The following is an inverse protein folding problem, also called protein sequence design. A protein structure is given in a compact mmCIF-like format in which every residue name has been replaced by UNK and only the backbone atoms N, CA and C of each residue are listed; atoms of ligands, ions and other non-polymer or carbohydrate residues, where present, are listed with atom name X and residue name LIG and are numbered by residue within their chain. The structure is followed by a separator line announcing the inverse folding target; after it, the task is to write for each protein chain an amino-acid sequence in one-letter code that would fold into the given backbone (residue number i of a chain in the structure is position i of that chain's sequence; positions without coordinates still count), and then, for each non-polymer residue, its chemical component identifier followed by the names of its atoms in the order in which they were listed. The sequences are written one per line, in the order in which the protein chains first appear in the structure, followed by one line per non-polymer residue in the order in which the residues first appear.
data_IF_954955958101
#
_entry.id   IF_954955958101
#
_cell.length_a   1.000
_cell.length_b   1.000
_cell.length_c   1.000
_cell.angle_alpha   90.00
_cell.angle_beta   90.00
_cell.angle_gamma   90.00
#
_symmetry.space_group_name_H-M   'P 1'
#
loop_
_entity.id
_entity.type
_entity.pdbx_description
1 polymer ?
#
# COMPACT_ATOMS: atom_id res chain seq x y z
N UNK A 1 43.92 -58.03 43.53
CA UNK A 1 44.53 -58.21 42.09
C UNK A 1 43.10 -58.84 41.31
N UNK A 2 42.33 -58.18 40.36
CA UNK A 2 41.43 -57.92 39.43
C UNK A 2 40.56 -56.63 39.26
N UNK A 3 40.98 -55.89 38.23
CA UNK A 3 40.47 -54.87 37.54
C UNK A 3 38.75 -54.94 36.94
N UNK A 4 38.01 -54.23 37.13
CA UNK A 4 36.44 -54.11 36.07
C UNK A 4 36.03 -52.98 36.38
N UNK A 5 36.57 -51.98 35.56
CA UNK A 5 35.83 -50.96 35.08
C UNK A 5 34.38 -51.04 34.48
N UNK A 6 33.27 -50.69 34.77
CA UNK A 6 32.43 -50.33 34.07
C UNK A 6 31.70 -49.20 34.12
N UNK A 7 31.61 -48.69 33.49
CA UNK A 7 31.85 -46.92 33.09
C UNK A 7 30.15 -46.92 32.82
N UNK A 8 29.25 -46.39 34.17
CA UNK A 8 27.96 -45.99 34.26
C UNK A 8 27.56 -44.39 33.34
N UNK A 9 27.23 -44.24 32.46
CA UNK A 9 26.75 -43.24 32.19
C UNK A 9 25.62 -42.62 32.72
N UNK A 10 25.52 -42.21 33.81
CA UNK A 10 25.27 -41.42 33.82
C UNK A 10 24.95 -39.89 32.75
N UNK A 11 23.42 -39.74 32.07
CA UNK A 11 23.07 -38.26 31.84
C UNK A 11 21.58 -38.01 32.19
N UNK A 12 21.20 -37.12 33.30
CA UNK A 12 19.99 -37.04 33.25
C UNK A 12 19.63 -36.18 32.62
N UNK A 13 17.62 -36.27 32.79
CA UNK A 13 16.87 -35.94 32.24
C UNK A 13 16.68 -34.47 32.69
N UNK A 14 16.36 -33.05 32.58
CA UNK A 14 15.46 -32.18 33.06
C UNK A 14 15.96 -31.49 32.33
N UNK A 15 14.48 -30.06 31.77
CA UNK A 15 14.63 -28.81 31.67
C UNK A 15 13.98 -29.10 30.20
N UNK A 16 12.43 -29.00 30.36
CA UNK A 16 11.47 -27.53 30.47
C UNK A 16 12.09 -26.59 29.02
N UNK A 17 10.97 -26.07 28.01
CA UNK A 17 10.58 -25.29 27.77
C UNK A 17 10.44 -24.09 27.49
N UNK A 18 11.30 -23.06 26.58
CA UNK A 18 11.04 -22.38 26.19
C UNK A 18 11.07 -21.94 24.53
N UNK A 19 9.50 -22.28 24.24
CA UNK A 19 8.80 -21.82 22.91
C UNK A 19 9.50 -20.00 23.21
N UNK A 20 9.75 -19.52 22.48
CA UNK A 20 9.94 -18.28 22.25
C UNK A 20 10.09 -17.80 21.10
N UNK A 21 9.05 -17.53 21.13
CA UNK A 21 8.48 -16.74 19.29
C UNK A 21 9.52 -15.77 18.77
N UNK A 22 10.44 -15.55 17.45
CA UNK A 22 11.15 -15.20 17.35
C UNK A 22 10.61 -14.82 15.67
N UNK A 23 9.00 -14.66 15.96
CA UNK A 23 8.27 -13.69 14.63
C UNK A 23 8.74 -12.28 14.42
N UNK A 24 10.10 -12.23 13.99
CA UNK A 24 10.59 -11.00 13.86
C UNK A 24 9.92 -10.24 12.46
N UNK A 25 9.39 -8.94 12.52
CA UNK A 25 8.50 -8.65 11.34
C UNK A 25 9.40 -8.48 10.67
N UNK A 26 10.00 -9.15 9.19
CA UNK A 26 10.07 -8.74 7.93
C UNK A 26 9.26 -7.62 7.58
N UNK A 27 9.54 -6.88 7.55
CA UNK A 27 8.30 -5.26 7.28
C UNK A 27 9.64 -5.16 6.11
N UNK A 28 9.85 -5.73 4.89
CA UNK A 28 10.21 -5.69 4.05
C UNK A 28 9.43 -3.98 3.10
N UNK A 29 10.29 -3.42 3.86
CA UNK A 29 9.43 -1.85 3.07
C UNK A 29 11.00 -1.49 3.02
N UNK A 30 11.23 -1.88 1.29
CA UNK A 30 12.28 -1.09 0.31
C UNK A 30 11.93 0.27 0.23
N UNK A 31 12.49 1.24 1.39
CA UNK A 31 12.24 2.64 1.68
C UNK A 31 13.72 3.03 0.72
N UNK A 32 13.63 2.48 -0.18
CA UNK A 32 15.21 2.81 -1.03
C UNK A 32 15.13 2.13 -2.48
N UNK A 33 15.02 3.10 -3.12
CA UNK A 33 14.97 2.52 -4.84
C UNK A 33 16.47 1.84 -4.85
N UNK A 34 17.08 1.82 -4.62
CA UNK A 34 18.62 1.06 -4.67
C UNK A 34 18.95 -0.13 -3.91
N UNK A 35 18.28 -0.83 -5.24
CA UNK A 35 18.13 -2.60 -5.26
C UNK A 35 19.86 -2.25 -5.52
N UNK A 36 20.84 -2.98 -4.50
CA UNK A 36 21.98 -3.70 -4.89
C UNK A 36 23.09 -2.72 -5.76
N UNK A 37 22.88 -1.41 -6.30
CA UNK A 37 23.52 -0.59 -7.13
C UNK A 37 24.15 0.57 -6.04
N UNK A 38 25.40 0.98 -6.96
CA UNK A 38 26.30 1.65 -6.62
C UNK A 38 25.79 2.94 -6.18
N UNK A 39 26.71 3.30 -5.20
CA UNK A 39 26.13 4.50 -3.70
C UNK A 39 26.19 5.89 -4.57
N UNK A 40 25.10 6.56 -4.84
CA UNK A 40 24.89 7.87 -5.39
C UNK A 40 25.98 8.65 -5.25
N UNK A 41 26.74 9.65 -6.02
CA UNK A 41 27.77 10.80 -5.47
C UNK A 41 27.22 12.01 -4.72
N UNK A 42 27.78 12.62 -3.94
CA UNK A 42 27.21 13.66 -3.59
C UNK A 42 26.15 14.79 -4.22
N UNK A 43 26.76 14.97 -5.59
CA UNK A 43 26.19 15.81 -6.45
C UNK A 43 24.56 15.18 -6.47
N UNK A 44 24.93 13.62 -6.07
CA UNK A 44 22.63 13.93 -6.08
C UNK A 44 21.72 14.23 -5.40
N UNK A 45 22.31 14.77 -4.06
CA UNK A 45 21.32 15.47 -3.43
C UNK A 45 21.62 16.99 -3.13
N UNK A 46 22.45 17.41 -3.89
CA UNK A 46 22.26 18.56 -4.30
C UNK A 46 22.03 19.15 -6.17
N UNK A 47 21.50 18.34 -6.69
CA UNK A 47 20.97 18.55 -7.76
C UNK A 47 19.60 19.49 -7.60
N UNK A 48 19.88 20.24 -8.70
CA UNK A 48 18.33 21.07 -9.03
C UNK A 48 17.06 19.88 -9.14
N UNK A 49 16.08 20.98 -8.80
CA UNK A 49 14.64 19.55 -8.82
C UNK A 49 14.42 19.29 -10.42
N UNK A 50 14.22 18.18 -11.01
CA UNK A 50 13.75 18.10 -12.28
C UNK A 50 13.43 16.71 -12.28
N UNK A 51 12.06 17.17 -12.63
CA UNK A 51 10.47 16.14 -12.58
C UNK A 51 11.14 15.04 -13.79
N UNK A 52 11.59 15.58 -15.13
CA UNK A 52 11.58 15.10 -16.32
C UNK A 52 12.77 13.92 -16.51
N UNK A 53 14.02 14.15 -15.31
CA UNK A 53 15.06 13.55 -15.62
C UNK A 53 14.47 12.10 -14.66
N UNK A 54 13.54 12.60 -13.15
CA UNK A 54 12.96 11.31 -12.54
C UNK A 54 12.58 10.42 -13.60
N UNK A 55 11.32 11.13 -14.45
CA UNK A 55 10.32 10.31 -14.86
C UNK A 55 10.94 9.39 -16.26
N UNK A 56 11.98 10.20 -16.86
CA UNK A 56 13.14 9.15 -17.49
C UNK A 56 13.75 8.01 -17.13
N UNK A 57 14.50 8.40 -15.81
CA UNK A 57 14.99 7.25 -14.74
C UNK A 57 13.87 6.11 -14.66
N UNK A 58 12.74 6.44 -14.59
CA UNK A 58 11.62 5.35 -13.73
C UNK A 58 11.48 4.18 -15.29
N UNK A 59 11.24 5.36 -16.43
CA UNK A 59 11.03 4.44 -17.65
C UNK A 59 11.81 3.73 -17.92
N UNK A 60 13.46 3.74 -17.94
CA UNK A 60 14.60 3.02 -18.26
C UNK A 60 14.36 1.77 -17.22
N UNK A 61 14.19 1.94 -16.18
CA UNK A 61 13.45 1.11 -14.94
C UNK A 61 12.84 0.07 -15.36
N UNK A 62 11.89 0.76 -16.01
CA UNK A 62 10.47 -0.20 -16.14
C UNK A 62 10.44 -0.87 -17.50
N UNK A 63 11.34 -0.49 -18.33
CA UNK A 63 12.06 -1.29 -19.55
C UNK A 63 12.78 -2.63 -19.37
N UNK A 64 13.71 -1.95 -18.25
CA UNK A 64 14.64 -3.50 -17.88
C UNK A 64 13.94 -4.34 -17.03
N UNK A 65 12.92 -4.09 -16.47
CA UNK A 65 11.76 -5.01 -15.60
C UNK A 65 10.77 -5.43 -16.63
N UNK A 66 10.30 -5.10 -17.87
CA UNK A 66 9.60 -5.52 -18.89
C UNK A 66 8.42 -5.23 -18.52
N UNK A 67 7.92 -3.77 -18.05
CA UNK A 67 6.61 -3.29 -17.68
C UNK A 67 6.45 -2.53 -18.74
N UNK A 68 5.01 -2.01 -18.87
CA UNK A 68 4.72 -1.46 -19.49
C UNK A 68 4.20 0.03 -19.16
N UNK A 69 3.69 0.66 -18.93
CA UNK A 69 2.82 1.94 -18.82
C UNK A 69 1.58 2.06 -19.34
N UNK A 70 0.99 1.93 -17.87
CA UNK A 70 -0.63 1.96 -18.48
C UNK A 70 -1.15 3.17 -17.87
N UNK A 71 -0.97 3.94 -17.36
CA UNK A 71 -1.33 4.87 -16.78
C UNK A 71 -0.91 6.11 -16.12
N UNK A 72 -0.76 7.32 -15.93
CA UNK A 72 0.12 8.36 -15.67
C UNK A 72 -1.39 9.27 -15.01
N UNK A 73 -0.73 9.63 -13.55
CA UNK A 73 -1.70 10.48 -12.93
C UNK A 73 -0.73 11.88 -12.37
N UNK A 74 -1.10 12.71 -12.99
CA UNK A 74 -0.51 14.32 -12.22
C UNK A 74 -1.52 15.08 -11.61
N UNK A 75 -0.93 15.22 -10.00
CA UNK A 75 -1.35 15.95 -9.12
C UNK A 75 -0.40 16.99 -9.12
N UNK A 76 -0.98 18.14 -7.69
CA UNK A 76 -0.31 19.66 -7.22
C UNK A 76 0.18 18.95 -5.61
N UNK A 77 1.46 19.32 -5.51
CA UNK A 77 2.20 19.27 -4.24
C UNK A 77 1.77 20.81 -3.38
N UNK A 78 1.29 19.94 -1.93
CA UNK A 78 1.14 21.19 -0.98
C UNK A 78 2.02 22.56 -1.46
N UNK A 79 1.50 23.97 -0.81
CA UNK A 79 2.55 24.79 -1.05
C UNK A 79 3.07 25.66 -1.75
N UNK A 80 3.04 24.82 -3.04
CA UNK A 80 3.27 25.83 -4.76
C UNK A 80 4.63 24.65 -4.83
N UNK A 81 4.79 23.52 -4.19
CA UNK A 81 6.07 22.63 -4.14
C UNK A 81 6.43 21.93 -5.51
N UNK A 82 5.59 21.82 -6.58
CA UNK A 82 5.73 21.57 -7.93
C UNK A 82 4.49 20.36 -7.74
N UNK A 83 4.64 19.53 -8.68
CA UNK A 83 4.15 19.02 -9.34
C UNK A 83 4.38 17.43 -8.74
N UNK A 84 3.27 16.55 -8.23
CA UNK A 84 3.62 15.14 -8.44
C UNK A 84 2.65 13.91 -9.74
N UNK A 85 3.44 13.26 -9.84
CA UNK A 85 3.84 11.95 -11.08
C UNK A 85 3.40 11.24 -10.21
N UNK A 86 2.32 10.01 -10.80
CA UNK A 86 2.18 8.97 -9.81
C UNK A 86 1.85 8.25 -11.39
N UNK A 87 2.52 7.17 -11.88
CA UNK A 87 2.64 5.82 -13.01
C UNK A 87 2.97 4.70 -12.69
N UNK A 88 1.61 3.92 -12.90
CA UNK A 88 1.45 2.64 -13.09
C UNK A 88 1.36 2.09 -13.83
N UNK A 89 2.18 0.82 -13.77
CA UNK A 89 2.68 0.09 -14.78
C UNK A 89 2.40 -1.69 -14.83
N UNK A 90 1.99 -2.00 -15.92
CA UNK A 90 1.68 -3.91 -15.99
C UNK A 90 2.24 -4.58 -16.87
N UNK A 91 2.65 -5.30 -16.57
CA UNK A 91 3.50 -6.44 -17.37
C UNK A 91 3.61 -7.96 -16.65
N UNK A 92 4.08 -8.97 -17.51
CA UNK A 92 4.41 -10.70 -16.84
C UNK A 92 5.48 -11.31 -16.02
N UNK A 93 5.44 -11.47 -15.07
CA UNK A 93 6.51 -12.11 -14.74
C UNK A 93 7.35 -13.48 -15.48
N UNK A 94 8.03 -13.72 -14.63
CA UNK A 94 9.07 -14.97 -15.66
C UNK A 94 7.97 -16.19 -15.97
N UNK A 95 7.26 -16.19 -14.88
CA UNK A 95 6.13 -17.52 -14.84
C UNK A 95 4.94 -17.05 -16.03
N UNK A 96 4.81 -15.85 -16.63
CA UNK A 96 3.61 -15.12 -17.49
C UNK A 96 2.62 -14.80 -16.69
N UNK A 97 2.53 -14.53 -15.27
CA UNK A 97 1.34 -14.16 -14.68
C UNK A 97 1.76 -12.72 -14.85
N UNK A 98 0.53 -11.90 -14.39
CA UNK A 98 0.13 -10.61 -14.33
C UNK A 98 0.95 -9.87 -12.89
N UNK A 99 1.88 -8.91 -13.71
CA UNK A 99 2.41 -8.24 -12.43
C UNK A 99 2.29 -6.92 -12.87
N UNK A 100 2.22 -5.48 -11.59
CA UNK A 100 2.26 -4.39 -11.32
C UNK A 100 2.99 -3.75 -10.50
N UNK A 101 3.33 -2.02 -11.09
CA UNK A 101 4.53 -1.76 -10.46
C UNK A 101 3.96 -0.34 -10.24
N UNK A 102 3.78 0.49 -9.11
CA UNK A 102 3.83 2.50 -9.11
C UNK A 102 5.18 3.02 -8.80
N UNK A 103 5.35 3.57 -9.30
CA UNK A 103 6.04 4.85 -9.31
C UNK A 103 5.76 6.20 -9.35
N UNK A 104 5.97 6.51 -7.94
CA UNK A 104 5.63 8.42 -7.50
C UNK A 104 7.12 8.93 -7.77
N UNK A 105 6.84 9.90 -8.91
CA UNK A 105 7.66 11.22 -8.34
C UNK A 105 7.32 12.56 -8.42
N UNK A 106 8.16 13.41 -7.72
CA UNK A 106 8.45 14.50 -7.53
C UNK A 106 9.30 15.37 -8.60
N UNK A 107 9.66 16.91 -8.40
CA UNK A 107 11.07 18.21 -8.75
C UNK A 107 12.03 16.63 -8.00
N UNK A 108 11.86 16.81 -6.87
CA UNK A 108 13.11 16.34 -6.07
C UNK A 108 13.21 14.89 -5.64
N UNK A 109 12.39 14.00 -6.74
CA UNK A 109 12.84 12.94 -6.80
C UNK A 109 11.71 11.58 -6.80
N UNK A 110 11.86 10.15 -6.90
CA UNK A 110 10.90 9.19 -6.52
C UNK A 110 10.74 9.07 -5.04
N UNK A 111 9.41 9.20 -4.54
CA UNK A 111 9.16 9.27 -3.42
C UNK A 111 8.06 7.87 -3.09
N UNK A 112 7.46 7.41 -4.10
CA UNK A 112 7.30 5.89 -3.28
C UNK A 112 7.29 5.23 -4.71
N UNK A 113 7.96 3.67 -4.62
CA UNK A 113 8.23 2.56 -5.11
C UNK A 113 7.46 1.41 -4.78
N UNK A 114 5.91 0.82 -5.42
CA UNK A 114 5.75 -0.57 -5.16
C UNK A 114 5.85 -1.54 -6.29
N UNK A 115 6.26 -2.83 -5.89
CA UNK A 115 6.52 -3.30 -7.22
C UNK A 115 7.28 -3.41 -8.16
N UNK A 116 7.51 -4.31 -9.19
CA UNK A 116 6.49 -5.58 -9.50
C UNK A 116 6.80 -6.40 -8.50
N UNK A 117 5.96 -7.17 -7.83
CA UNK A 117 6.61 -8.73 -6.89
C UNK A 117 6.93 -9.39 -7.33
N UNK A 118 8.39 -10.00 -6.97
CA UNK A 118 9.07 -10.79 -7.27
C UNK A 118 8.20 -12.08 -7.69
N UNK A 119 8.50 -12.69 -9.04
CA UNK A 119 7.82 -14.08 -9.32
C UNK A 119 7.82 -15.72 -8.13
N UNK A 120 9.31 -15.01 -7.24
CA UNK A 120 9.01 -16.39 -5.97
C UNK A 120 8.28 -16.09 -5.16
N UNK A 121 8.03 -15.01 -4.89
CA UNK A 121 6.90 -14.56 -3.94
C UNK A 121 5.65 -15.03 -3.85
N UNK A 122 4.96 -15.64 -2.69
CA UNK A 122 3.58 -16.70 -2.53
C UNK A 122 2.31 -15.33 -1.94
N UNK A 123 3.26 -14.44 -1.38
CA UNK A 123 2.35 -13.56 -0.53
C UNK A 123 2.45 -12.48 -1.56
N UNK A 124 1.31 -12.32 -2.49
CA UNK A 124 1.01 -11.74 -3.33
C UNK A 124 -0.69 -10.20 -2.50
N UNK A 125 -0.44 -10.18 -1.00
CA UNK A 125 -1.18 -9.14 -0.46
C UNK A 125 -0.49 -7.52 -0.52
N UNK A 126 0.40 -7.67 -0.97
CA UNK A 126 1.12 -6.23 -1.14
C UNK A 126 0.18 -5.82 -2.42
N UNK A 127 0.17 -4.29 -2.15
CA UNK A 127 -0.92 -3.78 -3.32
C UNK A 127 0.24 -2.81 -4.23
N UNK A 128 0.22 -3.26 -5.42
CA UNK A 128 0.94 -3.07 -6.43
C UNK A 128 0.69 -2.55 -7.84
N UNK A 129 -0.59 -2.25 -7.60
CA UNK A 129 -1.86 -1.84 -9.06
C UNK A 129 -1.98 -0.53 -8.28
N UNK A 130 -1.92 0.88 -9.18
CA UNK A 130 -2.01 1.84 -9.33
C UNK A 130 -3.96 2.05 -9.52
N UNK A 131 -4.88 2.86 -8.47
CA UNK A 131 -6.31 2.96 -8.49
C UNK A 131 -6.23 4.66 -9.46
N UNK A 132 -6.86 4.50 -10.88
CA UNK A 132 -6.44 5.70 -11.03
C UNK A 132 -7.72 7.21 -10.48
N UNK A 133 -8.98 6.06 -10.08
CA UNK A 133 -9.91 6.76 -9.57
C UNK A 133 -10.41 5.94 -8.75
N UNK A 134 -10.99 6.02 -7.70
CA UNK A 134 -12.64 5.61 -6.93
C UNK A 134 -13.59 5.96 -7.50
N UNK A 135 -14.64 4.81 -7.94
CA UNK A 135 -15.26 5.56 -7.90
C UNK A 135 -16.80 5.06 -6.66
N UNK A 136 -17.55 5.84 -5.86
CA UNK A 136 -17.88 5.57 -4.36
C UNK A 136 -19.20 4.19 -5.11
N UNK A 137 -19.24 3.62 -3.97
CA UNK A 137 -19.72 2.33 -4.52
C UNK A 137 -21.04 2.38 -4.69
N UNK A 138 -21.56 1.33 -5.98
CA UNK A 138 -22.60 1.20 -6.48
C UNK A 138 -24.04 1.23 -5.42
N UNK A 139 -24.16 2.34 -4.81
CA UNK A 139 -25.38 2.57 -4.15
C UNK A 139 -26.65 3.07 -5.26
N UNK A 140 -27.87 2.65 -4.99
CA UNK A 140 -28.51 3.21 -6.27
C UNK A 140 -29.23 4.56 -5.96
N UNK A 141 -28.26 5.43 -6.41
CA UNK A 141 -28.91 6.74 -6.04
C UNK A 141 -27.82 7.93 -5.24
N UNK A 142 -26.50 7.20 -5.26
CA UNK A 142 -25.35 7.92 -4.91
C UNK A 142 -24.27 8.36 -6.37
N UNK A 143 -24.99 7.73 -7.15
CA UNK A 143 -23.87 7.92 -8.41
C UNK A 143 -24.04 9.31 -9.09
N UNK A 144 -24.98 9.99 -8.61
CA UNK A 144 -25.02 11.46 -9.29
C UNK A 144 -24.40 12.75 -8.38
N UNK A 145 -24.02 12.44 -7.68
CA UNK A 145 -23.05 13.79 -6.84
C UNK A 145 -21.63 13.55 -6.15
N UNK A 146 -21.29 12.52 -5.74
CA UNK A 146 -20.07 12.24 -5.43
C UNK A 146 -18.91 12.05 -6.03
N UNK A 147 -18.32 13.36 -6.35
CA UNK A 147 -17.36 12.73 -7.99
C UNK A 147 -16.21 12.03 -7.72
N UNK A 148 -16.12 11.83 -9.13
CA UNK A 148 -14.81 10.86 -9.38
C UNK A 148 -13.48 10.96 -8.47
N UNK A 149 -13.56 10.26 -7.08
CA UNK A 149 -12.52 10.47 -6.52
C UNK A 149 -10.48 10.38 -7.19
N UNK A 150 -9.74 10.31 -7.10
CA UNK A 150 -8.67 10.49 -8.35
C UNK A 150 -7.44 10.33 -7.30
N UNK A 151 -6.70 9.64 -8.20
CA UNK A 151 -5.68 9.00 -7.25
C UNK A 151 -4.54 10.28 -7.03
N UNK A 152 -3.94 10.58 -6.49
CA UNK A 152 -2.81 11.93 -6.60
C UNK A 152 -3.41 13.42 -6.22
N UNK A 153 -4.96 13.06 -5.68
CA UNK A 153 -5.92 14.74 -5.21
C UNK A 153 -5.80 14.12 -3.35
N UNK A 154 -5.80 14.70 -3.02
CA UNK A 154 -6.15 15.03 -1.10
C UNK A 154 -7.61 14.54 -1.18
N UNK A 155 -7.80 13.34 -0.64
CA UNK A 155 -8.33 12.33 -1.00
C UNK A 155 -9.32 12.05 0.60
N UNK A 156 -8.84 12.78 1.50
CA UNK A 156 -8.94 12.68 3.11
C UNK A 156 -8.92 14.00 3.94
N UNK A 157 -8.44 15.63 3.11
CA UNK A 157 -8.36 16.29 3.54
C UNK A 157 -7.60 17.31 4.82
N UNK A 158 -6.42 16.26 4.38
CA UNK A 158 -5.37 16.58 5.05
C UNK A 158 -4.34 17.44 4.76
N UNK A 159 -4.68 18.12 3.57
CA UNK A 159 -3.96 18.41 2.66
C UNK A 159 -2.87 18.52 1.87
N UNK A 160 -2.07 16.70 1.48
CA UNK A 160 -1.23 15.85 0.48
C UNK A 160 -1.76 15.02 0.02
N UNK A 161 -1.60 15.38 -0.92
CA UNK A 161 -2.43 14.10 -2.51
C UNK A 161 -2.02 12.60 -1.78
N UNK A 162 -2.98 12.16 -1.96
CA UNK A 162 -3.14 10.46 -1.43
C UNK A 162 -3.11 9.55 -3.01
N UNK A 163 -2.30 8.40 -2.79
CA UNK A 163 -2.07 7.71 -3.70
C UNK A 163 -3.00 6.31 -3.30
N UNK A 164 -3.84 5.50 -4.31
CA UNK A 164 -4.17 4.65 -3.79
C UNK A 164 -4.11 3.56 -4.67
N UNK A 165 -3.50 2.77 -3.90
CA UNK A 165 -2.99 1.35 -4.91
C UNK A 165 -4.04 0.00 -4.02
N UNK A 166 -4.12 -0.84 -4.89
CA UNK A 166 -4.60 -2.52 -5.00
C UNK A 166 -3.86 -3.38 -5.07
N UNK A 167 -4.29 -4.62 -4.30
CA UNK A 167 -3.65 -5.90 -4.32
C UNK A 167 -4.21 -6.80 -5.38
N UNK A 168 -3.66 -7.71 -5.11
CA UNK A 168 -4.58 -9.02 -6.11
C UNK A 168 -6.21 -9.53 -5.49
N UNK A 169 -5.96 -9.64 -4.26
CA UNK A 169 -7.24 -9.58 -3.57
C UNK A 169 -8.37 -8.76 -3.77
N UNK A 170 -8.01 -7.44 -4.41
CA UNK A 170 -8.63 -6.22 -4.33
C UNK A 170 -8.89 -5.89 -3.23
N UNK A 171 -8.03 -5.74 -2.40
CA UNK A 171 -8.09 -5.05 -0.88
C UNK A 171 -7.28 -3.50 -1.89
N UNK A 172 -7.84 -2.39 -0.98
CA UNK A 172 -7.15 -0.70 -1.07
C UNK A 172 -5.68 -0.34 0.33
N UNK A 173 -5.60 -0.14 -0.43
CA UNK A 173 -4.06 0.83 0.49
C UNK A 173 -4.39 2.32 0.15
N UNK A 174 -4.57 3.16 1.37
CA UNK A 174 -4.08 5.02 0.84
C UNK A 174 -2.85 5.35 1.94
N UNK A 175 -2.12 6.01 0.59
CA UNK A 175 -0.67 6.41 0.83
C UNK A 175 -1.07 7.92 0.91
N UNK A 176 -0.41 8.55 1.82
CA UNK A 176 0.28 10.22 2.00
C UNK A 176 1.68 10.16 1.27
N UNK A 177 1.48 11.27 0.00
CA UNK A 177 2.34 11.74 -0.65
C UNK A 177 3.09 13.15 0.02
N UNK A 178 4.46 12.70 0.57
CA UNK A 178 5.18 13.72 1.13
C UNK A 178 6.32 14.37 0.27
N UNK A 179 6.23 15.82 0.00
CA UNK A 179 7.45 15.91 -0.80
C UNK A 179 8.55 16.44 -0.23
N UNK A 180 8.87 15.90 1.19
CA UNK A 180 10.43 15.85 1.72
C UNK A 180 10.45 14.54 2.67
N UNK A 181 12.02 14.03 2.57
CA UNK A 181 12.25 13.30 3.39
C UNK A 181 11.59 12.19 3.97
N UNK A 182 10.23 11.75 4.07
CA UNK A 182 9.53 11.17 4.55
C UNK A 182 9.32 9.85 3.59
N UNK A 183 8.93 10.74 2.29
CA UNK A 183 8.63 9.92 0.91
C UNK A 183 6.56 9.76 1.19
N UNK A 184 6.90 8.37 0.61
CA UNK A 184 5.36 8.33 0.52
C UNK A 184 4.69 7.18 2.15
N UNK A 185 4.02 7.42 2.74
CA UNK A 185 3.36 6.96 3.89
C UNK A 185 2.17 6.07 4.23
N UNK A 186 1.77 4.76 4.05
CA UNK A 186 0.87 4.44 4.00
C UNK A 186 -0.39 4.34 5.46
N UNK A 187 -1.27 4.96 4.95
CA UNK A 187 -2.26 5.23 6.29
C UNK A 187 -2.85 4.05 7.11
N UNK A 188 -2.58 3.81 8.38
CA UNK A 188 -3.14 2.39 9.09
C UNK A 188 -4.97 2.49 9.09
N UNK A 189 -5.54 1.46 8.57
CA UNK A 189 -6.63 0.68 7.94
C UNK A 189 -7.49 0.54 9.32
N UNK A 190 -7.93 0.51 9.91
CA UNK A 190 -8.88 0.22 10.89
C UNK A 190 -10.08 -0.11 10.85
N UNK A 191 -10.27 -1.40 10.25
CA UNK A 191 -11.64 -2.23 9.89
C UNK A 191 -11.63 -3.75 9.89
N UNK A 192 -12.43 -4.21 10.44
CA UNK A 192 -12.61 -6.04 10.50
C UNK A 192 -13.05 -6.41 8.79
N UNK A 193 -13.13 -6.21 8.34
CA UNK A 193 -13.67 -6.37 6.31
C UNK A 193 -12.88 -5.60 6.01
N UNK A 194 -11.68 -6.03 4.91
CA UNK A 194 -10.79 -5.33 3.86
C UNK A 194 -11.16 -4.26 3.44
N UNK A 195 -10.98 -3.00 3.39
CA UNK A 195 -11.05 -2.02 2.71
C UNK A 195 -11.37 -2.71 0.69
N UNK A 196 -12.22 -2.25 0.41
CA UNK A 196 -12.18 -2.79 -1.39
C UNK A 196 -13.05 -1.75 -2.24
N UNK A 197 -13.69 -0.31 -1.36
CA UNK A 197 -14.21 0.67 -2.30
C UNK A 197 -14.28 1.75 -1.18
N UNK A 198 -14.32 2.19 -1.74
CA UNK A 198 -14.59 4.11 -1.21
C UNK A 198 -16.04 4.84 -1.41
N UNK A 199 -16.77 5.59 0.16
CA UNK A 199 -17.72 6.39 -0.41
C UNK A 199 -17.62 7.57 0.60
N UNK A 200 -18.61 8.59 0.20
CA UNK A 200 -18.73 9.74 1.13
C UNK A 200 -20.15 9.29 2.03
N UNK A 201 -19.77 9.22 3.13
CA UNK A 201 -21.23 8.55 3.90
C UNK A 201 -22.21 10.04 4.09
N UNK A 202 -21.08 11.00 4.63
CA UNK A 202 -22.01 12.33 5.27
C UNK A 202 -21.77 13.49 4.55
N UNK A 203 -21.63 12.96 3.04
CA UNK A 203 -21.41 14.02 1.95
C UNK A 203 -20.45 15.50 2.42
N UNK A 204 -19.36 15.13 2.99
CA UNK A 204 -18.55 16.27 3.18
C UNK A 204 -17.83 16.56 2.54
N UNK A 205 -17.20 15.54 1.45
CA UNK A 205 -16.47 15.55 -0.02
C UNK A 205 -15.06 14.76 1.05
N UNK A 206 -15.41 14.13 1.39
CA UNK A 206 -14.08 13.43 2.00
C UNK A 206 -14.49 11.90 2.23
N UNK A 207 -13.44 10.88 1.69
CA UNK A 207 -13.59 9.53 1.17
C UNK A 207 -13.45 9.00 2.86
N UNK A 208 -14.52 8.21 2.87
CA UNK A 208 -14.43 6.39 4.01
C UNK A 208 -13.69 5.48 2.97
N UNK A 209 -13.03 4.43 3.72
CA UNK A 209 -12.96 3.32 3.10
C UNK A 209 -13.69 2.35 3.80
N UNK A 210 -14.48 1.34 3.09
CA UNK A 210 -15.52 0.19 3.08
C UNK A 210 -14.89 -0.96 2.53
N UNK A 211 -15.29 -1.69 3.34
CA UNK A 211 -15.86 -3.10 3.15
C UNK A 211 -16.97 -4.22 3.21
N UNK A 212 -16.97 -5.04 2.43
CA UNK A 212 -18.42 -5.85 2.82
C UNK A 212 -18.24 -6.87 3.42
N UNK A 213 -19.15 -7.53 3.95
CA UNK A 213 -19.09 -9.01 4.36
C UNK A 213 -19.59 -9.82 3.28
N UNK A 214 -19.05 -11.11 3.28
CA UNK A 214 -19.87 -11.86 2.18
C UNK A 214 -21.65 -12.03 2.87
N UNK A 215 -22.09 -12.42 1.70
CA UNK A 215 -23.37 -12.35 2.20
C UNK A 215 -23.55 -14.27 2.66
N UNK A 216 -24.13 -14.64 3.16
CA UNK A 216 -24.35 -15.95 3.57
C UNK A 216 -25.38 -16.84 3.20
N UNK A 217 -24.92 -17.52 2.07
CA UNK A 217 -25.67 -18.50 1.29
C UNK A 217 -27.09 -18.93 1.81
N UNK A 218 -28.33 -18.49 1.57
CA UNK A 218 -29.24 -19.42 2.46
C UNK A 218 -30.21 -18.02 3.30
N UNK A 219 -29.65 -17.51 3.96
CA UNK A 219 -30.05 -16.47 4.60
C UNK A 219 -31.17 -15.84 3.89
N UNK A 220 -32.63 -16.23 4.63
CA UNK A 220 -33.40 -15.00 4.08
C UNK A 220 -34.01 -13.80 4.44
N UNK A 221 -32.63 -13.15 5.23
CA UNK A 221 -33.09 -12.12 5.48
C UNK A 221 -32.16 -11.04 4.46
N UNK A 222 -31.04 -12.26 3.96
CA UNK A 222 -29.96 -11.63 3.41
C UNK A 222 -29.32 -10.00 3.37
N UNK A 223 -28.68 -9.57 4.95
CA UNK A 223 -28.22 -8.13 5.47
C UNK A 223 -27.23 -7.85 4.15
N UNK A 224 -26.56 -6.85 4.02
CA UNK A 224 -25.88 -6.36 3.22
C UNK A 224 -25.39 -5.26 4.95
N UNK A 225 -23.64 -5.88 4.94
CA UNK A 225 -23.16 -5.55 5.97
C UNK A 225 -22.10 -4.72 5.68
N UNK A 226 -21.81 -3.49 5.78
CA UNK A 226 -20.81 -3.02 5.36
C UNK A 226 -19.82 -2.53 6.63
N UNK A 227 -18.91 -2.60 6.78
CA UNK A 227 -17.67 -1.83 7.71
C UNK A 227 -17.61 -0.68 6.89
N UNK A 228 -17.21 0.27 7.63
CA UNK A 228 -16.82 1.52 7.05
C UNK A 228 -15.54 2.38 8.20
N UNK A 229 -14.67 3.34 7.86
CA UNK A 229 -14.07 3.68 8.22
C UNK A 229 -13.85 5.31 7.83
N UNK A 230 -13.72 6.21 8.68
CA UNK A 230 -13.07 7.28 8.55
C UNK A 230 -11.96 7.99 8.63
N UNK A 231 -11.26 8.97 7.85
CA UNK A 231 -10.34 9.62 8.09
C UNK A 231 -9.93 10.30 9.48
N UNK A 232 -9.71 9.88 10.60
CA UNK A 232 -9.22 11.02 11.83
C UNK A 232 -7.70 10.87 12.26
N UNK A 233 -7.40 11.47 12.57
CA UNK A 233 -5.97 11.41 13.32
C UNK A 233 -4.81 10.47 12.74
N UNK A 234 -4.66 11.02 11.37
CA UNK A 234 -3.50 9.74 10.59
C UNK A 234 -4.15 9.10 10.85
N UNK A 235 -5.17 8.36 10.00
CA UNK A 235 -5.88 6.69 10.39
C UNK A 235 -7.03 6.98 9.70
N UNK A 236 -7.36 5.98 8.72
CA UNK A 236 -9.42 5.27 8.69
C UNK A 236 -9.50 5.01 10.05
N UNK A 237 -10.44 5.15 10.48
CA UNK A 237 -11.09 4.18 11.33
C UNK A 237 -12.61 3.97 11.60
N UNK A 238 -13.14 2.74 11.85
CA UNK A 238 -14.68 2.87 12.24
C UNK A 238 -14.89 3.60 13.51
N UNK A 239 -14.03 4.20 14.44
CA UNK A 239 -14.63 5.05 15.31
C UNK A 239 -14.36 6.57 14.87
N UNK A 240 -13.92 6.81 13.99
CA UNK A 240 -14.48 8.15 13.49
C UNK A 240 -15.88 8.31 13.47
N UNK A 241 -15.73 10.18 13.20
CA UNK A 241 -17.26 10.53 13.78
C UNK A 241 -18.06 10.39 12.54
N UNK A 242 -17.54 10.06 11.24
CA UNK A 242 -18.43 10.25 10.33
C UNK A 242 -18.97 8.10 9.77
N UNK A 243 -17.92 7.12 10.19
CA UNK A 243 -18.66 6.16 10.46
C UNK A 243 -19.09 5.99 11.63
N UNK A 244 -18.83 6.38 12.80
CA UNK A 244 -20.16 6.11 14.02
C UNK A 244 -21.42 6.81 13.66
N UNK A 245 -21.64 7.55 13.10
CA UNK A 245 -22.84 8.20 12.39
C UNK A 245 -23.71 7.09 11.57
N UNK A 246 -22.80 6.37 10.58
CA UNK A 246 -22.75 5.48 9.55
C UNK A 246 -24.00 4.22 10.09
N UNK A 247 -22.57 3.42 11.75
CA UNK A 247 -22.84 2.50 12.17
C UNK A 247 -24.25 2.70 13.26
#
# INVERSE_FOLDING_TARGET
MRKGTVTEKLTLTMGVLLLSCTSCCTSDHQVSPWGAARRPPLAAYIAPPDLDAQLRAIDVEADELGLELEVELRGALPRGQGEVVLRGYAGTDALGRRTSAVRVATPRGVVMAAGPLDSGRVDRSQATQLVPSLLPGEEPGATEQLGVFRSGTDLNGDGAPDVVLRNEAGELEVWAVHPFGAGAARYAVELAMPPRFALDVDQDGTLELAGRTRRREGDPIAPDLLDVASFEGDRYTHRGSAARAFH
#
